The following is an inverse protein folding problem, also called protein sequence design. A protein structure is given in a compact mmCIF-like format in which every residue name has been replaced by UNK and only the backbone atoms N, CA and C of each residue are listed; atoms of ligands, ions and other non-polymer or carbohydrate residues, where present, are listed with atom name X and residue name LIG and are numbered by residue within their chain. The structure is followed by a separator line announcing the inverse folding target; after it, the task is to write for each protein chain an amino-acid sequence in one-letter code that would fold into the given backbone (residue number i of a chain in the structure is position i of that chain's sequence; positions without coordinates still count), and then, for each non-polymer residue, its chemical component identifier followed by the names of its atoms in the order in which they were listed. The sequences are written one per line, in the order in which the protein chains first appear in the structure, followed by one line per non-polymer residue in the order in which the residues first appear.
data_IF_397031464772
#
_entry.id   IF_397031464772
#
_cell.length_a   1.000
_cell.length_b   1.000
_cell.length_c   1.000
_cell.angle_alpha   90.00
_cell.angle_beta   90.00
_cell.angle_gamma   90.00
#
_symmetry.space_group_name_H-M   'P 1'
#
loop_
_entity.id
_entity.type
_entity.pdbx_description
1 polymer ?
#
# COMPACT_ATOMS: atom_id res chain seq x y z
N UNK A 1 3.59 6.42 5.27
CA UNK A 1 2.90 6.75 3.56
C UNK A 1 3.22 8.19 3.45
N UNK A 2 1.75 8.94 4.43
CA UNK A 2 1.54 10.16 4.51
C UNK A 2 3.19 11.30 4.35
N UNK A 3 4.02 10.88 5.14
CA UNK A 3 5.43 11.89 4.44
C UNK A 3 5.80 12.42 3.30
N UNK A 4 5.99 10.87 2.11
CA UNK A 4 6.44 10.72 1.07
C UNK A 4 5.39 10.79 -0.04
N UNK A 5 4.11 11.12 0.29
CA UNK A 5 2.84 10.67 -0.91
C UNK A 5 1.46 11.71 -0.54
N UNK A 6 1.96 12.26 0.61
CA UNK A 6 0.56 13.36 0.74
C UNK A 6 -0.59 13.54 1.15
N UNK A 7 -1.91 13.68 0.05
CA UNK A 7 -2.79 13.47 -0.19
C UNK A 7 -3.21 12.23 -0.63
N UNK A 8 -2.70 11.38 -1.82
CA UNK A 8 -2.46 10.26 -1.80
C UNK A 8 -1.96 9.35 -1.17
N UNK A 9 -1.46 9.34 0.12
CA UNK A 9 -1.75 8.24 0.93
C UNK A 9 -3.36 8.33 1.77
N UNK A 10 -3.92 9.22 1.73
CA UNK A 10 -4.74 9.80 2.59
C UNK A 10 -6.11 8.86 1.64
N UNK A 11 -6.27 8.95 0.00
CA UNK A 11 -7.21 8.97 -0.83
C UNK A 11 -6.99 7.20 -0.98
N UNK A 12 -5.83 6.48 -0.67
CA UNK A 12 -5.56 5.37 -1.01
C UNK A 12 -6.24 4.64 0.19
N UNK A 13 -6.48 5.36 1.49
CA UNK A 13 -6.96 4.64 2.35
C UNK A 13 -7.86 4.80 2.47
N UNK A 14 -8.74 5.86 1.96
CA UNK A 14 -10.34 6.19 1.84
C UNK A 14 -10.63 5.26 0.62
N UNK A 15 -9.91 4.91 -0.40
CA UNK A 15 -10.08 3.57 -1.28
C UNK A 15 -10.29 2.66 -0.97
N UNK A 16 -9.53 1.86 0.20
CA UNK A 16 -9.47 0.38 0.97
C UNK A 16 -10.85 0.99 1.85
N UNK A 17 -11.11 1.82 2.29
CA UNK A 17 -12.56 1.67 3.03
C UNK A 17 -13.44 1.46 2.42
N UNK A 18 -13.87 2.03 1.32
CA UNK A 18 -14.78 2.06 0.41
C UNK A 18 -15.02 0.77 -0.45
N UNK A 19 -13.21 -0.10 -0.65
CA UNK A 19 -13.34 -1.48 -0.89
C UNK A 19 -13.64 -2.89 -0.17
N UNK A 20 -13.74 -1.86 1.12
CA UNK A 20 -14.10 -2.86 2.40
C UNK A 20 -15.86 -2.60 2.87
N UNK A 21 -16.54 -1.93 1.64
CA UNK A 21 -17.97 -1.82 1.85
C UNK A 21 -18.52 -0.56 2.94
N UNK A 22 -17.84 0.28 3.25
CA UNK A 22 -18.05 1.78 3.56
C UNK A 22 -18.43 2.80 2.47
N UNK A 23 -19.06 3.68 2.44
CA UNK A 23 -19.40 4.71 1.61
C UNK A 23 -19.29 5.63 1.88
N UNK A 24 -18.25 6.62 1.35
CA UNK A 24 -17.38 7.48 2.33
C UNK A 24 -16.97 8.58 1.02
N UNK A 25 -16.51 9.46 0.96
CA UNK A 25 -15.66 10.51 -0.32
C UNK A 25 -14.65 10.09 -0.59
N UNK A 26 -13.84 9.70 -1.56
CA UNK A 26 -12.38 9.83 -1.69
C UNK A 26 -11.76 11.33 -2.26
N UNK A 27 -11.69 11.96 -1.41
CA UNK A 27 -11.00 13.32 -1.42
C UNK A 27 -9.76 13.57 -0.89
N UNK A 28 -9.17 12.86 -0.63
CA UNK A 28 -7.87 13.33 0.06
C UNK A 28 -7.29 14.04 1.39
N UNK A 29 -8.61 14.27 2.64
CA UNK A 29 -8.60 14.99 3.16
C UNK A 29 -9.22 13.99 4.21
N UNK A 30 -8.35 13.76 5.56
CA UNK A 30 -9.57 12.88 6.69
C UNK A 30 -10.06 14.06 7.52
N UNK A 31 -11.71 13.63 7.36
CA UNK A 31 -12.50 14.07 8.26
C UNK A 31 -13.77 13.07 8.67
N UNK A 32 -14.49 13.87 9.59
CA UNK A 32 -15.74 12.50 10.18
C UNK A 32 -15.81 11.39 9.79
N UNK A 33 -16.01 11.44 8.58
CA UNK A 33 -16.49 10.23 8.22
C UNK A 33 -15.69 8.97 7.75
N UNK A 34 -14.21 9.40 7.29
CA UNK A 34 -12.99 8.62 7.28
C UNK A 34 -12.85 8.03 8.61
N UNK A 35 -12.54 8.89 9.42
CA UNK A 35 -12.48 8.65 10.83
C UNK A 35 -13.59 7.63 11.25
N UNK A 36 -14.81 7.44 11.03
CA UNK A 36 -16.27 6.65 11.75
C UNK A 36 -15.55 5.11 10.93
N UNK A 37 -15.58 5.52 9.07
CA UNK A 37 -15.58 4.35 8.78
C UNK A 37 -13.80 3.55 8.75
N UNK A 38 -13.13 4.32 9.23
CA UNK A 38 -11.86 3.44 9.77
C UNK A 38 -12.10 2.48 10.93
N UNK A 39 -12.75 3.40 12.42
CA UNK A 39 -12.80 3.11 13.19
C UNK A 39 -14.05 1.55 13.44
N UNK A 40 -14.54 1.62 11.99
CA UNK A 40 -15.80 0.56 11.92
C UNK A 40 -15.29 -0.86 11.83
N UNK A 41 -14.69 -0.43 10.24
CA UNK A 41 -13.48 -1.42 10.16
C UNK A 41 -12.40 -1.81 10.70
N UNK A 42 -12.05 -1.15 11.53
CA UNK A 42 -10.98 -1.39 12.58
C UNK A 42 -11.55 -2.67 13.88
N UNK A 43 -13.22 -1.93 14.15
CA UNK A 43 -13.37 -2.94 15.02
C UNK A 43 -14.13 -4.24 14.49
N UNK A 44 -14.46 -4.07 13.22
CA UNK A 44 -15.24 -5.51 12.21
C UNK A 44 -14.10 -6.58 12.00
N UNK A 45 -12.59 -5.80 12.08
CA UNK A 45 -11.78 -6.87 11.33
C UNK A 45 -10.38 -6.19 11.88
N UNK A 46 -9.96 -6.65 13.49
CA UNK A 46 -9.32 -5.73 13.69
C UNK A 46 -7.90 -6.22 12.92
N UNK A 47 -7.61 -7.48 12.93
CA UNK A 47 -6.45 -7.82 12.46
C UNK A 47 -5.83 -7.60 10.91
N UNK A 48 -7.15 -7.60 10.18
CA UNK A 48 -6.73 -7.37 8.83
C UNK A 48 -6.79 -6.01 8.10
N UNK A 49 -7.34 -5.17 8.90
CA UNK A 49 -7.07 -3.72 8.24
C UNK A 49 -5.76 -2.84 7.95
N UNK A 50 -4.49 -3.68 8.93
CA UNK A 50 -3.13 -3.18 8.60
C UNK A 50 -2.92 -3.81 8.07
N UNK A 51 -2.89 -5.40 7.89
CA UNK A 51 -2.47 -5.82 6.45
C UNK A 51 -3.08 -5.38 4.92
N UNK A 52 -4.34 -5.41 5.10
CA UNK A 52 -4.87 -4.78 3.97
C UNK A 52 -3.97 -3.45 3.36
N UNK A 53 -4.33 -2.05 4.25
CA UNK A 53 -2.86 -1.06 4.41
C UNK A 53 -2.02 -1.56 3.55
N UNK A 54 -1.06 -2.23 4.35
CA UNK A 54 -0.04 -2.49 3.91
C UNK A 54 0.34 -3.20 2.34
N UNK A 55 -0.74 -3.66 2.25
CA UNK A 55 -0.62 -4.44 0.52
C UNK A 55 -1.10 -3.47 -0.20
N UNK A 56 -1.88 -2.49 0.36
CA UNK A 56 -2.44 -1.19 -0.64
C UNK A 56 -1.01 -0.29 -1.12
N UNK A 57 -0.41 -0.52 0.21
CA UNK A 57 0.90 0.67 0.05
C UNK A 57 1.90 0.02 -0.62
N UNK A 58 2.25 -0.98 -0.88
CA UNK A 58 2.63 -2.00 -1.61
C UNK A 58 2.56 -1.87 -2.82
N UNK A 59 1.70 -2.28 -3.02
CA UNK A 59 1.19 -2.48 -4.63
C UNK A 59 1.02 -0.79 -5.36
N UNK A 60 1.00 0.30 -4.63
CA UNK A 60 0.96 1.68 -4.85
C UNK A 60 2.40 2.27 -5.58
N UNK A 61 3.46 1.81 -4.47
CA UNK A 61 4.84 1.78 -4.65
C UNK A 61 5.35 1.10 -6.23
N UNK A 62 4.76 -0.22 -6.02
CA UNK A 62 5.07 -1.04 -7.23
C UNK A 62 4.41 0.06 -8.50
N UNK A 63 3.12 -0.08 -8.53
CA UNK A 63 2.23 1.19 -9.68
C UNK A 63 3.54 2.17 -9.99
N UNK A 64 4.11 3.11 -8.95
CA UNK A 64 4.78 4.25 -9.25
C UNK A 64 6.38 3.31 -10.34
N UNK A 65 6.47 2.51 -9.68
CA UNK A 65 7.90 1.87 -10.05
C UNK A 65 7.84 1.28 -11.61
N UNK A 66 6.48 0.91 -12.18
CA UNK A 66 5.86 0.38 -13.54
C UNK A 66 5.72 1.93 -14.56
N UNK A 67 5.43 3.33 -13.56
CA UNK A 67 4.90 4.41 -14.27
C UNK A 67 6.59 4.75 -14.63
N UNK A 68 6.90 4.96 -13.85
CA UNK A 68 8.15 6.13 -13.38
C UNK A 68 10.07 5.23 -13.43
N UNK A 69 10.33 4.75 -14.45
CA UNK A 69 11.85 4.49 -14.31
C UNK A 69 12.78 5.10 -13.36
N UNK A 70 12.47 5.85 -13.28
CA UNK A 70 13.56 6.41 -12.13
C UNK A 70 13.28 6.35 -11.04
N UNK A 71 12.15 5.87 -10.21
CA UNK A 71 11.97 5.62 -9.13
C UNK A 71 11.83 4.14 -8.26
N UNK A 72 12.40 3.29 -9.80
CA UNK A 72 12.27 1.83 -9.22
C UNK A 72 13.23 1.48 -8.03
N UNK A 73 14.42 2.27 -8.04
CA UNK A 73 15.59 2.27 -7.44
C UNK A 73 15.18 2.61 -5.74
N UNK A 74 13.72 2.71 -5.58
CA UNK A 74 13.46 2.54 -4.00
C UNK A 74 12.71 1.56 -3.80
N UNK A 75 12.14 0.53 -4.85
CA UNK A 75 11.24 -0.39 -4.92
C UNK A 75 11.90 -1.85 -5.05
N UNK A 76 12.94 -1.84 -5.70
CA UNK A 76 14.00 -2.78 -6.27
C UNK A 76 15.68 -2.41 -6.39
N UNK A 77 16.19 -3.38 -5.89
CA UNK A 77 18.00 -3.14 -5.99
C UNK A 77 18.47 -3.51 -6.83
N UNK A 78 19.86 -2.92 -7.12
CA UNK A 78 20.32 -3.57 -8.15
C UNK A 78 20.32 -5.29 -8.72
N UNK A 79 20.37 -5.74 -7.48
CA UNK A 79 20.27 -7.34 -7.05
C UNK A 79 18.63 -7.90 -7.68
N UNK A 80 17.81 -7.41 -8.02
CA UNK A 80 16.60 -7.43 -8.01
C UNK A 80 15.82 -8.08 -7.26
N UNK A 81 15.97 -7.48 -5.49
CA UNK A 81 15.47 -7.91 -4.62
C UNK A 81 14.90 -7.09 -4.17
N UNK A 82 14.00 -6.98 -3.15
CA UNK A 82 13.29 -5.68 -2.72
C UNK A 82 13.75 -4.41 -2.22
N UNK A 83 13.57 -3.30 -2.98
CA UNK A 83 13.87 -2.00 -2.29
C UNK A 83 13.30 -1.92 -1.01
N UNK A 84 13.53 -0.94 -0.39
CA UNK A 84 13.23 -0.31 1.29
C UNK A 84 11.75 0.08 0.82
N UNK A 85 11.32 0.57 -0.18
CA UNK A 85 9.74 1.06 -0.08
C UNK A 85 8.75 -0.46 0.49
N UNK A 86 9.25 -1.49 -0.57
CA UNK A 86 8.81 -2.81 -0.44
C UNK A 86 8.89 -3.53 0.88
N UNK A 87 9.84 -3.49 1.42
CA UNK A 87 9.87 -3.77 2.71
C UNK A 87 9.62 -3.00 3.80
N UNK A 88 9.59 -1.75 3.86
CA UNK A 88 8.98 -0.73 4.89
C UNK A 88 7.40 -1.25 4.61
N UNK A 89 6.52 -1.53 3.50
CA UNK A 89 5.26 -1.98 3.00
C UNK A 89 4.88 -2.96 4.25
N UNK A 90 5.65 -4.04 3.59
CA UNK A 90 5.83 -5.19 4.19
C UNK A 90 5.93 -5.35 5.53
N UNK A 91 6.53 -4.24 6.46
CA UNK A 91 6.90 -5.09 7.81
C UNK A 91 5.20 -4.72 8.39
N UNK A 92 4.49 -3.96 8.09
CA UNK A 92 3.32 -3.99 8.76
C UNK A 92 2.25 -4.82 8.07
N UNK A 93 2.54 -5.84 7.60
CA UNK A 93 1.45 -6.81 7.39
C UNK A 93 2.22 -8.15 7.66
N UNK A 94 1.24 -9.21 8.35
CA UNK A 94 1.39 -10.63 8.32
C UNK A 94 2.27 -11.02 7.04
N UNK A 95 3.70 -12.17 7.71
CA UNK A 95 3.92 -12.82 6.52
C UNK A 95 3.73 -13.14 5.58
N UNK A 96 2.31 -13.95 6.08
CA UNK A 96 1.28 -14.77 4.67
C UNK A 96 1.28 -13.76 3.57
N UNK A 97 0.75 -12.57 3.76
CA UNK A 97 0.99 -11.77 2.60
C UNK A 97 1.97 -10.67 2.06
N UNK A 98 3.46 -11.24 2.32
CA UNK A 98 4.21 -10.37 2.02
C UNK A 98 4.88 -11.29 0.85
N UNK A 99 5.13 -10.75 -0.11
CA UNK A 99 5.90 -11.44 -1.48
C UNK A 99 6.94 -12.24 -1.11
N UNK A 100 7.07 -13.46 -1.69
CA UNK A 100 8.41 -14.28 -1.77
C UNK A 100 9.67 -13.08 -2.46
N UNK A 101 10.49 -13.77 -2.61
CA UNK A 101 11.45 -13.04 -3.47
C UNK A 101 11.40 -13.57 -5.26
N UNK A 102 10.33 -14.92 -5.21
CA UNK A 102 10.15 -15.20 -6.91
C UNK A 102 9.26 -14.25 -7.10
N UNK A 103 8.23 -14.14 -6.04
CA UNK A 103 6.44 -13.42 -6.42
C UNK A 103 7.08 -11.89 -6.80
N UNK A 104 8.17 -11.30 -5.86
CA UNK A 104 8.95 -10.20 -6.53
C UNK A 104 9.43 -9.79 -7.64
N UNK A 105 10.35 -11.02 -8.26
CA UNK A 105 10.81 -10.90 -9.19
C UNK A 105 10.39 -10.76 -10.32
N UNK A 106 8.84 -12.18 -10.14
CA UNK A 106 8.13 -12.11 -11.06
C UNK A 106 6.76 -10.59 -11.47
N UNK A 107 7.03 -10.44 -10.10
CA UNK A 107 6.05 -9.14 -10.64
C UNK A 107 7.00 -7.48 -10.80
N UNK A 108 8.46 -7.52 -10.96
CA UNK A 108 9.21 -6.38 -11.63
C UNK A 108 9.95 -7.11 -12.85
N UNK A 109 9.42 -8.16 -13.53
CA UNK A 109 10.10 -8.79 -14.53
C UNK A 109 10.03 -7.84 -15.42
N UNK A 110 8.74 -6.78 -15.73
CA UNK A 110 9.35 -5.64 -16.94
C UNK A 110 9.91 -4.81 -16.82
N UNK A 111 10.52 -4.65 -15.59
CA UNK A 111 11.29 -3.61 -15.57
C UNK A 111 12.49 -3.20 -16.37
N UNK A 112 12.72 -3.14 -17.41
CA UNK A 112 13.74 -3.47 -18.04
C UNK A 112 14.62 -1.74 -17.76
#
# INVERSE_FOLDING_TARGET
MYVNSGRHAVRLFQQLLCDMGTLISVDGKIGPQTQKAGERLAQAAPDHLNDAYAIVRRNYYLSLGDERPSLRKFARTNGGEKGGWVIRAESFMSPKYRLSSLEFQMRVSKWV
#
